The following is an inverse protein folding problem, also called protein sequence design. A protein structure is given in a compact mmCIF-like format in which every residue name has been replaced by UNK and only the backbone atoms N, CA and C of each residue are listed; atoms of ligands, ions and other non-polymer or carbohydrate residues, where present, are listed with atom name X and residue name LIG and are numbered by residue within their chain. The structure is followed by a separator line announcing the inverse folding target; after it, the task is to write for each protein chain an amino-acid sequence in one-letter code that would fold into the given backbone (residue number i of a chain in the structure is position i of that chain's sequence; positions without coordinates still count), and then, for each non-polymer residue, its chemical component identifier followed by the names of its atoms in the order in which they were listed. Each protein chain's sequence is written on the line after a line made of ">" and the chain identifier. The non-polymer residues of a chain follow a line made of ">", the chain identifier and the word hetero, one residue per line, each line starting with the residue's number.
data_IF_775019762869
#
_entry.id   IF_775019762869
#
_cell.length_a   1.000
_cell.length_b   1.000
_cell.length_c   1.000
_cell.angle_alpha   90.00
_cell.angle_beta   90.00
_cell.angle_gamma   90.00
#
_symmetry.space_group_name_H-M   'P 1'
#
loop_
_entity.id
_entity.type
_entity.pdbx_description
1 polymer ?
#
# COMPACT_ATOMS: atom_id res chain seq x y z
N UNK A 1 6.73 15.11 -0.55
CA UNK A 1 6.99 13.44 -0.83
C UNK A 1 6.80 13.06 0.29
N UNK A 2 5.77 12.00 0.03
CA UNK A 2 5.81 10.51 1.19
C UNK A 2 6.85 9.75 1.28
N UNK A 3 7.32 9.49 2.60
CA UNK A 3 8.75 8.49 3.17
C UNK A 3 7.95 7.54 3.11
N UNK A 4 8.50 6.42 2.54
CA UNK A 4 8.30 5.12 2.75
C UNK A 4 9.20 4.46 3.78
N UNK A 5 8.68 3.52 4.77
CA UNK A 5 9.54 3.13 6.10
C UNK A 5 10.94 2.43 5.18
N UNK A 6 11.64 2.68 6.70
CA UNK A 6 12.78 2.03 6.24
C UNK A 6 13.19 0.66 6.56
N UNK A 7 12.21 -0.21 6.01
CA UNK A 7 12.43 -1.36 6.63
C UNK A 7 13.33 -1.96 5.59
N UNK A 8 13.84 -2.60 5.72
CA UNK A 8 15.16 -3.35 4.98
C UNK A 8 14.70 -4.77 4.13
N UNK A 9 13.99 -4.21 3.00
CA UNK A 9 13.52 -5.26 2.36
C UNK A 9 12.77 -4.71 0.73
N UNK A 10 12.94 -5.27 -0.26
CA UNK A 10 12.03 -5.20 -1.86
C UNK A 10 11.31 -3.62 -1.24
N UNK A 11 11.07 -2.95 -2.27
CA UNK A 11 10.34 -1.67 -2.59
C UNK A 11 8.32 -2.13 -2.59
N UNK A 12 8.23 -3.39 -2.46
CA UNK A 12 6.26 -3.70 -2.39
C UNK A 12 5.93 -4.31 -1.37
N UNK A 13 7.01 -4.64 -0.24
CA UNK A 13 6.98 -4.48 1.80
C UNK A 13 6.82 -3.23 1.74
N UNK A 14 7.74 -2.39 1.56
CA UNK A 14 7.66 -0.85 2.05
C UNK A 14 6.36 -0.21 1.56
N UNK A 15 5.63 -0.86 0.25
CA UNK A 15 4.01 -0.60 0.16
C UNK A 15 2.89 -1.23 0.77
N UNK A 16 3.40 -2.49 1.21
CA UNK A 16 2.34 -2.81 2.21
C UNK A 16 2.35 -2.37 3.64
N UNK A 17 3.59 -2.16 3.96
CA UNK A 17 3.54 -1.39 5.52
C UNK A 17 3.10 0.05 5.35
N UNK A 18 3.47 0.92 4.62
CA UNK A 18 2.79 2.04 4.35
C UNK A 18 1.00 1.66 4.34
N UNK A 19 0.25 0.38 3.83
CA UNK A 19 -0.70 0.25 3.30
C UNK A 19 -1.07 0.14 4.84
N UNK A 20 -0.78 -1.16 4.87
CA UNK A 20 -1.19 -1.37 6.55
C UNK A 20 -1.17 -0.42 7.77
N UNK A 21 -0.31 0.53 7.58
CA UNK A 21 0.22 1.44 8.67
C UNK A 21 -1.19 2.34 8.54
N UNK A 22 -1.53 2.76 7.24
CA UNK A 22 -3.17 3.67 6.91
C UNK A 22 -4.35 3.04 7.68
N UNK A 23 -4.30 1.74 7.38
CA UNK A 23 -5.24 1.22 7.93
C UNK A 23 -5.56 0.60 9.42
N UNK A 24 -4.62 0.77 9.81
CA UNK A 24 -3.71 0.13 11.21
C UNK A 24 -4.44 1.65 11.90
N UNK A 25 -3.92 2.36 11.34
CA UNK A 25 -4.02 4.23 12.05
C UNK A 25 -5.82 4.75 11.82
N UNK A 26 -6.48 3.99 10.76
CA UNK A 26 -7.78 4.32 10.92
C UNK A 26 -7.74 5.30 9.34
N UNK A 27 -7.05 5.69 9.51
CA UNK A 27 -6.89 6.94 8.03
C UNK A 27 -7.44 6.38 6.75
N UNK A 28 -7.53 5.36 6.66
CA UNK A 28 -8.31 4.14 5.39
C UNK A 28 -9.69 2.99 6.22
N UNK A 29 -10.28 3.70 6.64
CA UNK A 29 -11.35 2.74 7.33
C UNK A 29 -11.91 1.40 6.27
N UNK A 30 -11.95 0.41 6.96
CA UNK A 30 -12.30 -0.72 6.31
C UNK A 30 -13.81 -0.43 5.41
N UNK A 31 -14.41 0.76 5.66
CA UNK A 31 -15.92 0.73 4.57
C UNK A 31 -15.09 1.90 4.10
N UNK A 32 -14.55 2.41 3.44
CA UNK A 32 -13.71 3.26 2.82
C UNK A 32 -12.77 2.57 1.83
N UNK A 33 -13.25 3.04 0.37
CA UNK A 33 -12.19 2.41 -0.67
C UNK A 33 -10.95 3.22 -0.40
N UNK A 34 -10.00 2.19 -0.91
CA UNK A 34 -8.68 2.74 -0.74
C UNK A 34 -8.21 3.70 -2.05
N UNK A 35 -7.49 4.43 -2.30
CA UNK A 35 -6.48 5.27 -2.91
C UNK A 35 -6.59 3.99 -4.24
N UNK A 36 -7.12 4.88 -5.26
CA UNK A 36 -6.36 3.91 -6.73
C UNK A 36 -4.98 3.32 -6.71
N UNK A 37 -4.62 2.64 -7.89
CA UNK A 37 -3.06 2.21 -7.78
C UNK A 37 -2.62 3.21 -8.68
N UNK A 38 -2.83 4.16 -9.41
CA UNK A 38 -2.33 5.63 -9.62
C UNK A 38 -1.88 6.44 -8.68
N UNK A 39 -2.74 6.66 -7.65
CA UNK A 39 -2.57 7.84 -6.73
C UNK A 39 -1.82 7.20 -5.74
N UNK A 40 -1.31 5.76 -5.47
CA UNK A 40 -0.08 5.59 -4.54
C UNK A 40 1.04 5.79 -5.66
N UNK A 41 0.83 5.17 -6.67
CA UNK A 41 1.97 5.37 -7.78
C UNK A 41 2.56 7.17 -7.40
N UNK A 42 1.85 8.11 -7.71
CA UNK A 42 1.62 8.95 -7.70
C UNK A 42 2.51 9.88 -6.40
N UNK A 43 1.98 9.17 -5.23
CA UNK A 43 1.68 9.66 -3.92
C UNK A 43 3.54 8.65 -3.67
N UNK A 44 3.78 7.63 -3.39
CA UNK A 44 5.19 7.05 -3.10
C UNK A 44 6.23 6.82 -3.93
N UNK A 45 5.93 7.66 -5.21
CA UNK A 45 7.15 7.51 -6.32
C UNK A 45 7.28 6.07 -6.41
N UNK A 46 6.63 5.05 -6.58
CA UNK A 46 6.83 3.82 -6.71
C UNK A 46 6.82 3.35 -8.44
N UNK A 47 7.00 1.93 -9.09
CA UNK A 47 6.45 1.75 -10.18
C UNK A 47 5.24 1.13 -9.98
N UNK A 48 3.95 1.35 -10.94
CA UNK A 48 2.77 0.65 -10.96
C UNK A 48 3.25 -0.94 -10.76
N UNK A 49 3.81 -1.29 -11.27
CA UNK A 49 4.33 -2.91 -10.86
C UNK A 49 4.01 -3.39 -9.66
N UNK A 50 5.14 -2.41 -8.70
CA UNK A 50 5.62 -2.76 -7.47
C UNK A 50 4.10 -2.78 -6.41
N UNK A 51 3.27 -1.19 -6.75
CA UNK A 51 2.06 -0.97 -6.32
C UNK A 51 1.08 -2.19 -6.45
N UNK A 52 0.75 -2.95 -7.80
CA UNK A 52 0.27 -3.68 -8.03
C UNK A 52 0.70 -5.43 -7.27
N UNK A 53 1.64 -5.46 -7.39
CA UNK A 53 2.37 -6.87 -6.75
C UNK A 53 2.01 -6.38 -5.48
N UNK A 54 2.32 -5.25 -4.29
CA UNK A 54 2.07 -4.96 -2.89
C UNK A 54 0.33 -5.40 -2.62
N UNK A 55 -0.53 -4.68 -3.67
CA UNK A 55 -1.89 -4.61 -3.49
C UNK A 55 -2.74 -5.99 -3.56
N UNK A 56 -2.05 -6.78 -4.43
CA UNK A 56 -1.75 -7.99 -5.07
C UNK A 56 -1.97 -9.13 -3.70
N UNK A 57 -0.60 -9.07 -2.79
CA UNK A 57 -0.68 -9.84 -1.75
C UNK A 57 -1.40 -9.84 -0.93
N UNK A 58 -1.65 -8.49 -0.70
CA UNK A 58 -2.59 -7.94 1.02
C UNK A 58 -3.95 -8.72 0.55
N UNK A 59 -4.27 -8.37 -0.80
CA UNK A 59 -5.59 -9.38 -0.94
C UNK A 59 -5.72 -10.79 -0.53
N UNK A 60 -4.52 -11.27 -0.82
CA UNK A 60 -4.41 -12.59 -0.85
C UNK A 60 -3.80 -13.02 0.60
N UNK A 61 -3.66 -11.82 1.74
CA UNK A 61 -3.35 -12.90 2.50
C UNK A 61 -4.38 -12.18 3.54
N UNK A 62 -5.64 -11.40 2.70
CA UNK A 62 -7.02 -11.36 3.51
C UNK A 62 -7.08 -9.87 4.00
N UNK A 63 -5.79 -8.76 3.85
CA UNK A 63 -6.29 -7.85 4.56
C UNK A 63 -7.18 -6.62 3.83
N UNK A 64 -6.73 -6.88 2.56
CA UNK A 64 -7.99 -5.96 1.49
C UNK A 64 -9.15 -7.17 1.09
N UNK A 65 -10.24 -6.44 0.54
CA UNK A 65 -10.98 -6.97 -0.21
C UNK A 65 -11.07 -6.52 -1.35
N UNK A 66 -11.24 -7.21 -2.73
CA UNK A 66 -11.50 -6.62 -4.39
C UNK A 66 -12.35 -5.93 -4.64
#
# INVERSE_FOLDING_TARGET
>A
MIRLPETAGPLYEKVKDYVLGNIGSGKWPKDRRLPSENELVSTLGVSRMTVHRALRELTSEGHLLR
#
